data_IF_604272820391
#
_entry.id   IF_604272820391
#
_cell.length_a   1.000
_cell.length_b   1.000
_cell.length_c   1.000
_cell.angle_alpha   90.00
_cell.angle_beta   90.00
_cell.angle_gamma   90.00
#
_symmetry.space_group_name_H-M   'P 1'
#
loop_
_entity.id
_entity.type
_entity.pdbx_description
1 polymer ?
#
# COMPACT_ATOMS: atom_id res chain seq x y z
N UNK A 1 1.17 4.90 -14.43
CA UNK A 1 2.33 4.58 -15.67
C UNK A 1 2.71 3.04 -15.48
N UNK A 2 2.96 2.15 -16.75
CA UNK A 2 3.44 0.90 -16.67
C UNK A 2 4.82 1.09 -17.30
N UNK A 3 5.85 0.08 -16.63
CA UNK A 3 7.01 0.18 -17.34
C UNK A 3 7.30 -1.42 -17.70
N UNK A 4 7.31 -1.69 -18.77
CA UNK A 4 7.97 -2.55 -19.52
C UNK A 4 8.99 -3.26 -19.66
N UNK A 5 9.75 -4.18 -18.36
CA UNK A 5 10.99 -4.42 -18.44
C UNK A 5 11.69 -5.40 -19.36
N UNK A 6 11.22 -5.82 -19.85
CA UNK A 6 11.37 -6.54 -21.24
C UNK A 6 11.88 -5.52 -22.38
N UNK A 7 11.09 -4.74 -22.78
CA UNK A 7 10.95 -3.73 -23.73
C UNK A 7 12.20 -2.29 -23.19
N UNK A 8 12.48 -1.92 -22.09
CA UNK A 8 12.72 -0.86 -21.57
C UNK A 8 11.79 0.30 -22.05
N UNK A 9 10.47 0.41 -21.88
CA UNK A 9 9.44 1.23 -22.13
C UNK A 9 8.55 1.52 -21.32
N UNK A 10 7.96 2.64 -21.22
CA UNK A 10 6.81 2.98 -20.66
C UNK A 10 5.88 3.25 -21.39
N UNK A 11 4.77 2.97 -21.69
CA UNK A 11 3.26 3.13 -22.03
C UNK A 11 2.61 4.93 -21.03
N UNK A 12 3.01 5.57 -21.61
CA UNK A 12 2.00 6.92 -21.02
C UNK A 12 0.35 6.92 -21.85
N UNK A 13 -0.58 6.68 -21.01
CA UNK A 13 -1.76 6.84 -21.03
C UNK A 13 -2.28 8.18 -20.69
N UNK A 14 -1.35 9.40 -21.27
CA UNK A 14 -1.50 11.19 -21.61
C UNK A 14 -2.01 11.42 -22.94
N UNK A 15 -2.84 12.28 -23.23
CA UNK A 15 -3.50 12.75 -24.45
C UNK A 15 -2.24 13.39 -25.09
N UNK A 16 -1.90 13.06 -26.54
CA UNK A 16 -1.09 13.76 -27.68
C UNK A 16 -0.40 14.83 -27.65
N UNK A 17 0.78 14.66 -26.96
CA UNK A 17 1.61 16.53 -27.45
C UNK A 17 3.16 15.79 -26.63
N UNK A 18 4.10 15.30 -27.50
CA UNK A 18 5.29 15.17 -27.47
C UNK A 18 5.76 16.75 -27.47
N UNK A 19 6.32 16.98 -25.93
CA UNK A 19 6.87 18.57 -26.19
C UNK A 19 8.75 18.16 -26.10
N UNK A 20 9.16 18.82 -27.03
CA UNK A 20 10.69 18.85 -27.18
C UNK A 20 11.10 19.15 -25.88
N UNK A 21 12.29 18.27 -26.05
CA UNK A 21 13.40 18.57 -24.67
C UNK A 21 14.53 19.76 -24.37
N UNK A 22 13.62 20.82 -24.19
CA UNK A 22 14.53 21.92 -23.91
C UNK A 22 13.66 23.29 -23.72
N UNK A 23 12.76 23.09 -22.55
CA UNK A 23 12.14 24.10 -21.32
C UNK A 23 12.22 23.31 -19.71
N UNK A 24 12.84 24.35 -19.33
CA UNK A 24 12.48 24.36 -18.41
C UNK A 24 11.14 25.01 -17.78
N UNK A 25 10.31 24.49 -18.11
CA UNK A 25 9.14 25.06 -17.78
C UNK A 25 9.19 25.51 -16.44
N UNK A 26 9.07 27.02 -15.89
CA UNK A 26 8.79 27.34 -14.69
C UNK A 26 7.44 26.40 -13.70
N UNK A 27 7.17 25.78 -14.28
CA UNK A 27 5.46 25.18 -13.77
C UNK A 27 5.35 24.18 -15.23
N UNK A 28 5.47 22.80 -14.41
CA UNK A 28 5.11 21.64 -15.03
C UNK A 28 3.53 21.48 -14.68
N UNK A 29 2.67 21.12 -16.14
CA UNK A 29 1.32 21.05 -16.27
C UNK A 29 0.86 19.94 -15.96
N UNK A 30 1.29 18.92 -15.72
CA UNK A 30 1.07 17.22 -15.87
C UNK A 30 1.43 17.27 -14.08
N UNK A 31 2.20 17.99 -13.30
CA UNK A 31 2.25 18.52 -11.72
C UNK A 31 1.22 18.75 -11.49
N UNK A 32 1.01 19.75 -11.75
CA UNK A 32 -0.56 20.39 -11.73
C UNK A 32 -2.11 19.76 -11.90
N UNK A 33 -1.90 19.14 -13.16
CA UNK A 33 -3.37 18.50 -13.29
C UNK A 33 -3.32 17.52 -12.46
N UNK A 34 -1.94 16.83 -11.65
CA UNK A 34 -2.26 15.71 -10.98
C UNK A 34 -2.63 16.27 -9.50
N UNK A 35 -1.93 17.67 -9.60
CA UNK A 35 -2.35 18.43 -7.82
C UNK A 35 -3.66 18.87 -7.78
N UNK A 36 -4.53 19.33 -8.93
CA UNK A 36 -5.44 19.47 -8.66
C UNK A 36 -6.84 18.19 -8.42
N UNK A 37 -6.29 17.50 -9.34
CA UNK A 37 -7.17 15.79 -9.61
C UNK A 37 -6.94 15.47 -7.82
N UNK A 38 -5.77 15.03 -7.32
CA UNK A 38 -5.75 14.70 -6.36
C UNK A 38 -6.87 15.53 -5.05
N UNK A 39 -6.18 16.62 -5.27
CA UNK A 39 -7.27 17.99 -4.21
C UNK A 39 -8.42 17.93 -4.31
N UNK A 40 -8.90 17.36 -5.52
CA UNK A 40 -10.77 17.09 -6.20
C UNK A 40 -11.11 15.90 -5.41
N UNK A 41 -10.20 14.88 -5.42
CA UNK A 41 -10.37 13.67 -5.02
C UNK A 41 -10.39 13.51 -3.34
N UNK A 42 -9.68 14.47 -2.27
CA UNK A 42 -9.80 14.92 -1.42
C UNK A 42 -10.96 15.32 -0.60
N UNK A 43 -11.90 16.07 -1.41
CA UNK A 43 -12.56 16.78 -1.45
C UNK A 43 -13.86 15.95 -1.29
N UNK A 44 -13.73 14.52 -2.10
CA UNK A 44 -15.22 13.68 -1.88
C UNK A 44 -15.14 12.27 -0.76
N UNK A 45 -14.18 12.72 0.27
CA UNK A 45 -13.52 11.70 0.96
C UNK A 45 -13.72 12.38 2.17
N UNK A 46 -14.58 11.54 3.25
CA UNK A 46 -14.61 12.39 4.90
C UNK A 46 -13.65 12.07 5.98
N UNK A 47 -13.28 12.49 6.76
CA UNK A 47 -12.47 12.14 8.72
C UNK A 47 -12.58 11.01 8.44
N UNK A 48 -11.51 9.95 8.38
CA UNK A 48 -10.89 8.53 8.51
C UNK A 48 -10.86 7.56 7.55
N UNK A 49 -10.86 8.81 6.15
CA UNK A 49 -10.71 8.04 5.05
C UNK A 49 -9.33 8.19 4.72
N UNK A 50 -8.77 7.10 3.84
CA UNK A 50 -7.85 6.85 3.08
C UNK A 50 -7.25 7.01 1.87
N UNK A 51 -6.76 8.35 1.47
CA UNK A 51 -6.48 8.96 0.19
C UNK A 51 -4.90 8.11 -0.61
N UNK A 52 -5.43 7.63 -1.28
CA UNK A 52 -4.20 6.62 -2.02
C UNK A 52 -3.75 7.44 -3.54
N UNK A 53 -2.29 7.50 -3.64
CA UNK A 53 -1.49 8.40 -4.32
C UNK A 53 -1.02 7.70 -5.39
N UNK A 54 -1.18 7.65 -6.47
CA UNK A 54 -0.10 7.25 -7.34
C UNK A 54 0.93 8.25 -7.83
N UNK A 55 2.31 8.70 -7.43
CA UNK A 55 3.16 10.01 -7.77
C UNK A 55 3.48 10.08 -9.09
N UNK A 56 3.99 8.76 -9.40
CA UNK A 56 4.02 8.81 -11.12
C UNK A 56 3.14 9.33 -12.50
N UNK A 57 2.47 9.18 -11.58
CA UNK A 57 0.70 10.43 -12.37
C UNK A 57 1.29 11.98 -12.30
N UNK A 58 2.19 12.40 -11.62
CA UNK A 58 2.61 13.50 -11.60
C UNK A 58 3.50 13.79 -13.20
N UNK A 59 3.57 13.06 -14.30
CA UNK A 59 3.98 13.03 -15.22
C UNK A 59 5.72 13.10 -15.67
N UNK A 60 6.14 12.78 -16.61
CA UNK A 60 7.29 12.76 -17.04
C UNK A 60 8.54 12.81 -16.27
N UNK A 61 8.75 14.26 -15.37
CA UNK A 61 9.82 15.04 -14.72
C UNK A 61 9.40 14.10 -13.22
N UNK A 62 8.66 13.56 -12.98
CA UNK A 62 8.40 12.67 -11.58
C UNK A 62 9.11 11.38 -12.11
N UNK A 63 8.48 10.68 -12.74
CA UNK A 63 8.91 9.25 -13.49
C UNK A 63 10.23 9.58 -13.73
N UNK A 64 11.46 10.53 -14.45
CA UNK A 64 12.49 10.33 -14.56
C UNK A 64 13.57 10.35 -13.47
N UNK A 65 12.67 11.38 -12.42
CA UNK A 65 13.72 11.73 -10.89
C UNK A 65 13.56 9.87 -10.24
N UNK A 66 11.89 9.28 -10.21
CA UNK A 66 12.14 8.21 -9.50
C UNK A 66 12.56 7.20 -10.32
N UNK A 67 13.04 6.92 -11.18
CA UNK A 67 13.71 6.26 -12.18
C UNK A 67 15.63 5.95 -11.77
N UNK A 68 15.43 7.54 -11.15
CA UNK A 68 17.17 7.66 -10.73
C UNK A 68 17.29 7.22 -9.17
N UNK A 69 16.01 6.81 -8.86
CA UNK A 69 16.34 6.56 -7.20
C UNK A 69 15.96 8.29 -6.38
N UNK A 70 15.89 9.17 -7.46
CA UNK A 70 15.63 10.77 -6.94
C UNK A 70 14.39 11.33 -6.28
N UNK A 71 14.75 12.15 -5.58
CA UNK A 71 13.42 12.85 -5.24
C UNK A 71 13.15 13.79 -6.37
N UNK A 72 11.34 13.91 -6.41
CA UNK A 72 10.60 14.39 -7.31
C UNK A 72 10.82 16.12 -7.90
N UNK A 73 10.65 16.93 -8.37
CA UNK A 73 10.96 18.63 -8.83
C UNK A 73 10.16 18.86 -7.84
N UNK A 74 10.81 20.01 -7.04
CA UNK A 74 9.86 21.00 -6.50
C UNK A 74 8.88 21.23 -6.07
N UNK A 75 8.43 21.59 -7.17
CA UNK A 75 7.02 21.54 -7.75
C UNK A 75 5.85 20.35 -7.30
N UNK A 76 6.29 19.17 -7.37
CA UNK A 76 5.45 17.97 -6.78
C UNK A 76 5.85 17.65 -5.30
N UNK A 77 6.73 17.75 -4.97
CA UNK A 77 7.27 18.21 -3.19
C UNK A 77 6.33 18.97 -2.72
N UNK A 78 5.82 20.20 -3.60
CA UNK A 78 5.33 21.41 -2.73
C UNK A 78 3.67 20.70 -2.59
N UNK A 79 3.18 20.15 -3.73
CA UNK A 79 2.35 19.51 -4.20
C UNK A 79 1.76 18.84 -3.12
N UNK A 80 3.06 17.53 -3.06
CA UNK A 80 2.48 16.66 -1.96
C UNK A 80 2.56 17.13 -0.49
N UNK A 81 3.11 18.16 -0.51
CA UNK A 81 3.08 18.98 1.30
C UNK A 81 1.65 19.65 1.56
N UNK A 82 1.43 20.43 0.42
CA UNK A 82 -0.08 20.68 0.41
C UNK A 82 -1.23 19.81 0.64
N UNK A 83 -1.10 18.73 -0.49
CA UNK A 83 -2.01 17.48 0.27
C UNK A 83 -1.72 16.79 1.30
N UNK A 84 -0.76 16.27 1.90
CA UNK A 84 -0.55 15.99 3.16
C UNK A 84 -1.16 16.72 4.29
N UNK A 85 -0.58 18.22 4.50
CA UNK A 85 -1.04 19.02 5.06
C UNK A 85 -2.55 19.18 5.32
N UNK A 86 -3.46 19.23 4.43
CA UNK A 86 -5.02 19.22 4.30
C UNK A 86 -5.62 17.90 4.49
N UNK A 87 -4.92 16.91 4.59
CA UNK A 87 -5.26 15.21 4.58
C UNK A 87 -5.01 15.48 6.58
N UNK A 88 -3.63 15.71 6.83
CA UNK A 88 -3.60 16.05 8.19
C UNK A 88 -4.73 16.59 8.83
N UNK A 89 -4.94 17.66 8.64
CA UNK A 89 -5.57 19.07 9.07
C UNK A 89 -7.08 17.94 8.96
N UNK A 90 -7.66 17.64 8.44
CA UNK A 90 -8.55 17.00 8.15
C UNK A 90 -9.06 15.40 8.87
N UNK A 91 -7.97 14.85 9.35
CA UNK A 91 -7.98 13.43 9.73
C UNK A 91 -8.01 12.53 8.84
N UNK A 92 -7.47 12.62 7.54
CA UNK A 92 -6.90 11.96 6.63
C UNK A 92 -6.08 11.45 6.60
N UNK A 93 -5.74 10.15 6.23
CA UNK A 93 -4.47 9.13 6.06
C UNK A 93 -4.01 9.39 4.49
N UNK A 94 -3.11 8.69 4.28
CA UNK A 94 -2.44 8.46 2.80
C UNK A 94 -1.88 7.64 2.90
N UNK A 95 -2.32 6.86 1.69
CA UNK A 95 -1.50 5.62 1.30
C UNK A 95 -0.52 6.16 -0.07
N UNK A 96 1.06 6.26 -0.48
CA UNK A 96 1.48 6.35 -1.13
C UNK A 96 1.67 4.60 -2.07
N UNK A 97 1.17 4.32 -2.81
CA UNK A 97 1.03 3.27 -3.76
C UNK A 97 2.54 2.68 -4.70
N UNK A 98 2.58 1.63 -3.65
CA UNK A 98 3.65 1.22 -5.16
C UNK A 98 3.74 1.01 -6.25
N UNK A 99 4.28 1.29 -7.12
CA UNK A 99 4.35 0.93 -8.31
C UNK A 99 5.48 -0.12 -9.56
N UNK A 100 5.73 0.20 -10.61
CA UNK A 100 6.71 -0.41 -10.93
C UNK A 100 8.08 -0.42 -9.88
N UNK A 101 9.09 -1.90 -9.94
CA UNK A 101 10.27 -1.58 -9.66
C UNK A 101 11.29 -0.46 -10.09
N UNK A 102 10.77 -0.06 -11.20
CA UNK A 102 11.84 0.87 -12.03
C UNK A 102 11.74 2.11 -11.14
N UNK A 103 10.06 2.44 -10.53
CA UNK A 103 10.45 3.65 -10.07
C UNK A 103 10.24 3.69 -8.63
N UNK A 104 10.16 2.50 -8.50
CA UNK A 104 10.11 2.03 -6.05
C UNK A 104 10.97 2.99 -5.93
N UNK A 105 12.67 2.41 -5.97
CA UNK A 105 13.31 3.68 -4.84
C UNK A 105 13.22 4.98 -4.58
N UNK A 106 12.73 5.89 -5.58
CA UNK A 106 12.52 7.44 -5.59
C UNK A 106 11.42 7.11 -5.25
N UNK A 107 10.00 7.00 -5.45
CA UNK A 107 8.43 6.89 -4.48
C UNK A 107 8.55 6.58 -3.03
N UNK A 108 9.93 5.46 -2.96
CA UNK A 108 9.69 4.92 -1.10
C UNK A 108 11.18 6.29 -0.40
N UNK A 109 11.95 6.45 -1.36
CA UNK A 109 12.60 7.99 -0.80
C UNK A 109 11.63 9.10 -0.43
N UNK A 110 10.75 9.26 -0.95
CA UNK A 110 9.90 10.40 -0.90
C UNK A 110 9.18 10.26 -0.27
N UNK A 111 8.30 9.24 0.30
CA UNK A 111 7.37 8.44 1.31
C UNK A 111 7.92 8.89 2.30
N UNK A 112 9.41 8.36 2.29
CA UNK A 112 10.30 8.38 3.95
C UNK A 112 10.37 10.07 4.39
N UNK A 113 10.30 10.98 3.26
CA UNK A 113 10.27 12.21 3.67
C UNK A 113 8.72 12.78 4.29
N UNK A 114 7.93 12.52 3.46
CA UNK A 114 6.36 12.83 4.10
C UNK A 114 6.64 12.14 5.16
N UNK A 115 6.63 11.06 5.74
CA UNK A 115 6.50 10.54 6.90
C UNK A 115 7.75 10.80 8.22
N UNK A 116 8.41 11.89 7.95
CA UNK A 116 9.41 12.43 8.50
C UNK A 116 8.63 13.60 8.90
N UNK A 117 8.05 13.95 7.98
CA UNK A 117 7.32 15.58 8.20
C UNK A 117 6.14 15.38 9.33
N UNK A 118 5.25 14.27 8.41
CA UNK A 118 3.89 14.40 9.01
C UNK A 118 2.81 13.29 9.76
N UNK A 119 4.55 11.84 9.97
CA UNK A 119 3.94 11.35 11.22
C UNK A 119 4.77 11.30 12.47
N UNK A 120 4.32 11.80 13.03
CA UNK A 120 4.52 11.84 15.00
C UNK A 120 3.47 11.40 15.94
N UNK A 121 4.23 11.09 17.12
CA UNK A 121 3.49 10.81 18.02
C UNK A 121 2.23 9.40 18.27
N UNK A 122 3.07 8.14 17.36
CA UNK A 122 2.66 7.09 16.81
C UNK A 122 1.96 7.03 16.26
N UNK A 123 1.39 7.82 15.26
CA UNK A 123 0.51 8.18 14.36
C UNK A 123 0.80 8.25 13.12
N UNK A 124 0.52 6.96 12.23
CA UNK A 124 0.77 7.30 10.52
C UNK A 124 -0.18 8.01 9.96
N UNK A 125 -0.13 9.28 9.75
CA UNK A 125 -0.65 10.17 8.35
C UNK A 125 -0.33 9.91 7.16
N UNK A 126 0.87 9.15 7.14
CA UNK A 126 1.72 8.98 5.45
C UNK A 126 2.01 7.36 5.70
N UNK A 127 1.18 6.15 4.90
CA UNK A 127 1.78 5.00 4.51
C UNK A 127 2.59 5.27 3.32
N UNK A 128 3.60 4.24 3.38
CA UNK A 128 4.65 4.06 2.62
C UNK A 128 3.98 2.05 2.10
N UNK A 129 3.99 1.65 0.88
CA UNK A 129 3.52 0.32 0.26
C UNK A 129 4.70 0.06 -0.04
N UNK A 130 4.61 -1.51 0.71
CA UNK A 130 5.93 -2.52 0.06
C UNK A 130 5.81 -3.88 -0.26
N UNK A 131 6.36 -4.42 -1.23
CA UNK A 131 5.41 -5.60 -2.25
C UNK A 131 6.55 -6.32 -1.52
N UNK A 132 6.24 -7.63 -1.04
CA UNK A 132 6.00 -8.68 -0.69
C UNK A 132 7.50 -9.85 -1.30
N UNK A 133 7.02 -9.59 -2.55
CA UNK A 133 7.01 -10.34 -3.95
C UNK A 133 8.44 -10.05 -4.54
N UNK A 134 9.08 -9.13 -3.58
CA UNK A 134 10.60 -8.40 -4.01
C UNK A 134 11.48 -9.18 -3.56
N UNK A 135 11.91 -9.93 -3.45
CA UNK A 135 13.16 -10.43 -2.71
C UNK A 135 13.67 -9.43 -1.56
N UNK A 136 14.36 -8.34 -2.04
CA UNK A 136 14.50 -7.16 -1.15
C UNK A 136 13.98 -6.58 0.15
N UNK A 137 12.49 -6.76 0.00
CA UNK A 137 11.27 -6.04 0.48
C UNK A 137 11.82 -5.81 1.82
N UNK A 138 12.43 -7.08 2.63
CA UNK A 138 12.47 -6.91 4.14
C UNK A 138 14.21 -6.21 4.24
N UNK A 139 14.58 -5.82 3.27
CA UNK A 139 15.64 -5.12 3.71
C UNK A 139 15.71 -3.25 3.36
N UNK A 140 14.80 -3.22 2.49
CA UNK A 140 14.55 -1.90 2.18
C UNK A 140 13.51 -2.11 3.90
N UNK A 141 12.68 -2.55 4.30
CA UNK A 141 12.03 -2.10 5.46
C UNK A 141 12.61 -2.20 6.47
N UNK A 142 13.70 -2.58 7.00
CA UNK A 142 15.27 -3.04 8.22
C UNK A 142 15.02 -1.47 7.84
N UNK A 143 15.91 -1.13 6.68
CA UNK A 143 16.29 0.37 6.39
C UNK A 143 15.24 1.57 6.68
N UNK A 144 14.16 1.25 6.11
CA UNK A 144 13.15 2.35 6.63
C UNK A 144 12.61 2.48 8.63
N UNK A 145 13.38 1.00 8.90
CA UNK A 145 12.91 1.15 10.33
C UNK A 145 14.27 1.68 11.20
N UNK A 146 15.37 1.16 10.24
CA UNK A 146 16.63 2.21 10.85
C UNK A 146 16.22 3.60 10.79
N UNK A 147 15.65 4.36 9.80
CA UNK A 147 15.31 5.57 9.47
C UNK A 147 14.19 6.25 10.43
N UNK A 148 13.36 5.69 10.86
CA UNK A 148 12.09 5.55 11.91
C UNK A 148 12.48 6.04 13.21
N UNK A 149 13.24 4.33 13.91
CA UNK A 149 14.28 4.95 14.70
C UNK A 149 14.87 6.01 14.86
N UNK A 150 16.02 6.38 13.77
CA UNK A 150 16.90 6.95 14.15
C UNK A 150 16.18 8.69 13.82
N UNK A 151 15.21 8.63 13.68
CA UNK A 151 14.81 10.43 13.21
C UNK A 151 13.43 10.21 14.04
N UNK A 152 13.01 9.67 14.63
CA UNK A 152 11.67 9.08 15.72
C UNK A 152 10.10 9.81 15.00
N UNK A 153 10.07 9.24 13.84
CA UNK A 153 8.77 9.06 13.36
C UNK A 153 7.68 7.84 13.29
N UNK A 154 6.97 7.78 13.00
CA UNK A 154 6.17 6.93 13.26
C UNK A 154 5.87 6.14 11.50
N UNK A 155 6.88 4.79 11.52
CA UNK A 155 6.32 4.59 10.13
C UNK A 155 5.17 3.32 9.73
N UNK A 156 4.98 4.47 8.65
CA UNK A 156 3.55 3.80 7.84
C UNK A 156 3.62 2.50 6.65
N UNK A 157 3.53 1.88 7.27
CA UNK A 157 3.54 0.32 7.00
C UNK A 157 2.03 -0.23 5.76
N UNK A 158 2.01 -0.07 5.16
CA UNK A 158 1.10 -0.83 4.15
C UNK A 158 1.67 -2.13 3.31
N UNK A 159 1.68 -3.19 3.66
CA UNK A 159 2.12 -4.49 2.84
C UNK A 159 1.56 -5.31 1.92
N UNK A 160 1.68 -5.42 0.65
CA UNK A 160 0.81 -5.74 -0.21
C UNK A 160 1.48 -7.24 -0.71
N UNK A 161 1.47 -7.99 -1.74
CA UNK A 161 2.36 -9.13 -2.45
C UNK A 161 2.50 -7.86 -3.36
N UNK A 162 2.26 -7.72 -4.43
CA UNK A 162 2.87 -6.95 -5.62
C UNK A 162 1.98 -6.98 -6.80
N UNK A 163 1.66 -6.14 -7.79
CA UNK A 163 0.94 -5.88 -8.69
C UNK A 163 1.08 -5.82 -10.54
N UNK A 164 2.87 -5.60 -10.42
CA UNK A 164 3.56 -5.56 -11.33
C UNK A 164 4.37 -6.33 -11.84
N UNK A 165 4.13 -7.93 -11.18
CA UNK A 165 4.84 -9.12 -11.43
C UNK A 165 4.93 -9.27 -13.34
N UNK A 166 4.14 -9.16 -14.42
CA UNK A 166 4.30 -9.64 -15.46
C UNK A 166 5.24 -8.26 -16.70
N UNK A 167 5.35 -6.90 -15.47
CA UNK A 167 5.77 -5.75 -16.25
C UNK A 167 7.21 -5.61 -15.45
N UNK A 168 7.80 -6.51 -14.37
CA UNK A 168 8.64 -5.42 -13.47
C UNK A 168 10.09 -7.42 -14.47
N UNK A 169 11.29 -7.22 -13.44
CA UNK A 169 12.27 -7.97 -13.33
C UNK A 169 11.82 -8.98 -12.53
N UNK A 170 11.66 -10.33 -13.86
CA UNK A 170 10.91 -11.53 -12.92
C UNK A 170 12.12 -11.84 -11.89
N UNK A 171 13.65 -11.73 -11.74
CA UNK A 171 14.61 -12.17 -11.24
C UNK A 171 14.51 -12.01 -9.93
N UNK A 172 13.85 -10.51 -9.74
CA UNK A 172 13.81 -9.67 -8.54
C UNK A 172 13.04 -10.36 -7.58
N UNK A 173 11.62 -10.87 -8.63
CA UNK A 173 10.76 -11.51 -7.40
C UNK A 173 11.10 -12.68 -6.89
N UNK A 174 10.32 -13.01 -5.95
CA UNK A 174 10.42 -14.41 -5.36
C UNK A 174 10.14 -15.85 -6.29
N UNK A 175 11.03 -16.97 -6.18
CA UNK A 175 10.33 -17.79 -7.34
C UNK A 175 8.65 -18.43 -7.77
N UNK A 176 8.90 -18.86 -6.24
CA UNK A 176 7.14 -19.18 -6.50
C UNK A 176 6.25 -18.02 -5.52
N UNK A 177 4.74 -18.69 -5.70
CA UNK A 177 3.79 -17.85 -4.76
C UNK A 177 3.62 -18.42 -3.15
N UNK A 178 4.14 -18.83 -3.04
CA UNK A 178 4.66 -19.56 -1.26
C UNK A 178 5.53 -18.69 -1.14
N UNK A 179 6.42 -18.39 -1.44
CA UNK A 179 7.72 -17.78 -1.33
C UNK A 179 7.62 -16.35 -1.02
N UNK A 180 6.44 -15.57 -2.03
CA UNK A 180 5.98 -14.51 -1.85
C UNK A 180 4.78 -14.36 -0.24
N UNK A 181 3.83 -15.59 -0.46
CA UNK A 181 3.05 -15.49 0.97
C UNK A 181 3.90 -15.69 1.87
N UNK A 182 5.05 -16.84 1.87
CA UNK A 182 5.64 -16.45 3.56
C UNK A 182 6.65 -15.20 3.75
N UNK A 183 7.08 -14.12 2.74
CA UNK A 183 7.49 -13.40 2.95
C UNK A 183 6.51 -12.14 3.52
N UNK A 184 5.34 -12.00 2.80
CA UNK A 184 4.20 -11.29 3.54
C UNK A 184 3.90 -11.58 4.77
N UNK A 185 3.52 -12.89 4.80
CA UNK A 185 3.19 -13.72 6.17
C UNK A 185 3.84 -13.26 7.38
N UNK A 186 5.54 -13.23 7.05
CA UNK A 186 6.69 -12.82 7.83
C UNK A 186 6.50 -11.98 8.78
N UNK A 187 6.63 -10.82 7.18
CA UNK A 187 6.76 -9.36 7.77
C UNK A 187 5.54 -8.80 8.28
N UNK A 188 3.78 -9.15 7.63
CA UNK A 188 3.18 -9.21 8.88
C UNK A 188 2.56 -9.39 10.13
N UNK A 189 3.36 -10.69 10.40
CA UNK A 189 3.16 -11.06 11.86
C UNK A 189 4.48 -10.76 12.74
N UNK A 190 5.80 -10.49 12.01
CA UNK A 190 6.77 -9.71 12.38
C UNK A 190 6.26 -8.24 13.18
N UNK A 191 5.67 -7.38 12.09
CA UNK A 191 5.27 -6.25 12.88
C UNK A 191 4.27 -6.76 13.94
N UNK A 192 3.40 -7.08 13.61
CA UNK A 192 2.77 -7.67 15.02
C UNK A 192 3.45 -7.98 16.42
N UNK A 193 4.36 -8.49 16.27
CA UNK A 193 4.97 -9.13 17.18
C UNK A 193 5.90 -8.39 17.93
N UNK A 194 6.60 -6.86 17.14
CA UNK A 194 7.24 -5.55 17.35
C UNK A 194 8.57 -6.49 17.14
N UNK A 195 8.50 -7.74 16.02
CA UNK A 195 10.32 -8.14 16.09
C UNK A 195 10.37 -8.09 14.16
N UNK A 196 10.85 -7.62 13.45
CA UNK A 196 11.02 -7.68 12.38
C UNK A 196 13.00 -7.83 12.37
N UNK A 197 13.82 -8.87 12.03
CA UNK A 197 15.25 -8.86 12.06
C UNK A 197 15.92 -8.35 13.22
N UNK A 198 16.81 -7.62 13.27
CA UNK A 198 17.18 -7.10 14.82
C UNK A 198 16.54 -5.96 15.58
N UNK A 199 15.30 -5.99 14.81
CA UNK A 199 14.21 -4.62 15.65
C UNK A 199 13.21 -5.37 16.63
N UNK A 200 13.23 -5.33 17.55
CA UNK A 200 12.80 -5.68 18.80
C UNK A 200 12.89 -7.15 18.86
N UNK A 201 14.37 -7.54 18.40
CA UNK A 201 15.22 -8.94 18.68
C UNK A 201 15.52 -8.80 20.28
N UNK A 202 16.19 -9.88 20.87
CA UNK A 202 16.76 -10.07 21.72
C UNK A 202 18.58 -10.27 21.33
N UNK A 203 19.62 -9.51 22.15
CA UNK A 203 21.27 -9.78 22.18
C UNK A 203 22.17 -8.38 21.09
N UNK A 204 23.00 -8.83 21.81
CA UNK A 204 24.17 -7.66 21.23
C UNK A 204 23.81 -6.75 19.81
N UNK A 205 23.25 -6.91 19.10
CA UNK A 205 22.91 -6.18 17.80
C UNK A 205 21.45 -6.12 18.08
N UNK A 206 20.63 -6.07 18.85
CA UNK A 206 19.32 -5.78 18.71
C UNK A 206 19.07 -4.37 18.61
N UNK A 207 18.29 -3.90 18.24
CA UNK A 207 17.81 -2.67 18.31
C UNK A 207 16.32 -2.15 18.72
N UNK A 208 15.78 -1.02 19.29
CA UNK A 208 14.47 -1.39 20.04
C UNK A 208 13.74 -1.19 18.60
N UNK A 209 12.70 -1.80 18.78
CA UNK A 209 11.14 -1.44 17.47
C UNK A 209 10.89 0.10 17.51
N UNK A 210 11.01 0.05 16.57
CA UNK A 210 10.17 1.86 16.30
C UNK A 210 8.82 1.91 16.63
N UNK A 211 8.41 3.11 16.49
CA UNK A 211 6.94 3.26 16.34
C UNK A 211 6.64 2.84 14.84
N UNK A 212 5.70 2.09 14.70
CA UNK A 212 4.84 1.24 13.62
C UNK A 212 3.94 1.26 13.61
N UNK A 213 2.68 1.65 12.30
CA UNK A 213 1.52 1.60 12.39
C UNK A 213 1.49 0.49 10.51
N UNK A 214 0.15 -0.13 10.95
CA UNK A 214 0.10 -1.66 9.90
C UNK A 214 -1.04 -1.54 9.05
N UNK A 215 -1.11 -1.47 7.68
CA UNK A 215 -1.84 -1.71 6.68
C UNK A 215 -2.08 -2.77 5.83
N UNK A 216 -2.73 -3.85 6.44
CA UNK A 216 -2.28 -5.15 5.63
C UNK A 216 -3.57 -5.50 4.44
N UNK A 217 -3.14 -5.07 3.47
CA UNK A 217 -3.89 -5.29 1.92
C UNK A 217 -3.79 -6.75 1.37
N UNK A 218 -4.69 -7.55 1.71
CA UNK A 218 -4.74 -8.79 1.13
C UNK A 218 -6.09 -9.41 1.13
N UNK A 219 -6.05 -10.19 -0.23
CA UNK A 219 -7.15 -10.94 -0.77
C UNK A 219 -7.30 -12.43 -0.26
N UNK A 220 -6.08 -12.83 0.39
CA UNK A 220 -5.58 -14.71 0.81
C UNK A 220 -6.00 -14.34 2.53
N UNK A 221 -7.75 -15.25 2.50
CA UNK A 221 -8.43 -14.84 4.02
C UNK A 221 -6.94 -15.37 4.69
N UNK A 222 -6.20 -16.59 4.58
CA UNK A 222 -5.74 -17.44 5.12
C UNK A 222 -4.60 -16.34 6.13
N UNK A 223 -3.79 -15.46 5.14
CA UNK A 223 -2.88 -14.37 5.60
C UNK A 223 -3.14 -13.59 6.58
N UNK A 224 -4.70 -13.05 6.04
CA UNK A 224 -5.56 -12.27 6.94
C UNK A 224 -6.10 -12.24 8.17
N UNK A 225 -6.64 -13.29 8.05
CA UNK A 225 -7.73 -13.66 9.37
C UNK A 225 -6.46 -14.26 10.48
N UNK A 226 -5.14 -15.02 9.95
CA UNK A 226 -4.05 -15.20 10.54
C UNK A 226 -3.26 -13.95 11.85
N UNK A 227 -2.87 -12.90 10.59
CA UNK A 227 -2.46 -11.97 11.11
C UNK A 227 -3.36 -11.13 12.23
N UNK A 228 -4.78 -11.30 12.06
CA UNK A 228 -5.93 -11.14 12.86
C UNK A 228 -5.61 -11.50 14.05
N UNK A 229 -5.70 -12.53 14.33
CA UNK A 229 -5.96 -13.93 15.19
C UNK A 229 -4.48 -13.51 16.30
N UNK A 230 -3.31 -13.67 15.80
CA UNK A 230 -2.30 -12.73 16.42
C UNK A 230 -2.24 -11.74 16.93
N UNK A 231 -2.68 -10.68 16.47
CA UNK A 231 -3.03 -9.52 17.21
C UNK A 231 -4.09 -9.86 18.16
N UNK A 232 -5.19 -10.24 17.95
CA UNK A 232 -6.43 -10.41 19.22
C UNK A 232 -4.98 -11.17 20.33
N UNK A 233 -4.85 -12.26 20.07
CA UNK A 233 -4.04 -12.61 21.13
C UNK A 233 -2.83 -12.25 21.82
N UNK A 234 -2.08 -11.06 20.91
CA UNK A 234 -1.58 -10.59 22.06
C UNK A 234 -1.75 -9.98 22.27
N UNK A 235 -2.81 -8.91 22.41
CA UNK A 235 -4.14 -7.71 23.38
C UNK A 235 -4.35 -8.81 24.37
N UNK A 236 -4.69 -9.96 24.31
CA UNK A 236 -5.38 -10.66 25.40
C UNK A 236 -4.54 -11.17 26.40
N UNK A 237 -3.27 -11.56 25.85
CA UNK A 237 -2.47 -11.95 26.38
C UNK A 237 -1.36 -10.51 27.32
N UNK A 238 -2.07 -9.14 27.28
CA UNK A 238 -1.37 -8.16 27.26
C UNK A 238 -0.18 -7.52 26.36
N UNK A 239 0.16 -8.56 25.48
CA UNK A 239 1.78 -8.44 24.78
C UNK A 239 1.84 -7.45 23.67
N UNK A 240 2.75 -6.65 23.81
CA UNK A 240 2.78 -5.01 22.70
C UNK A 240 2.50 -5.84 21.46
N UNK A 241 2.07 -4.72 20.99
CA UNK A 241 1.81 -5.00 19.28
C UNK A 241 1.40 -3.38 18.47
N UNK A 242 0.96 -3.21 17.22
CA UNK A 242 1.19 -1.72 16.55
C UNK A 242 -0.26 -1.86 16.28
N UNK A 243 -1.04 -0.73 16.17
CA UNK A 243 -2.55 -0.54 15.47
C UNK A 243 -2.42 -1.08 13.97
N UNK A 244 -3.25 -2.23 13.77
CA UNK A 244 -3.53 -2.43 12.18
C UNK A 244 -5.00 -2.51 11.72
N UNK A 245 -4.48 -2.00 10.70
CA UNK A 245 -6.02 -1.75 9.79
C UNK A 245 -5.72 -2.65 8.15
N UNK A 246 -6.88 -3.72 8.30
CA UNK A 246 -7.20 -4.22 6.89
C UNK A 246 -7.47 -3.60 5.58
N UNK A 247 -6.96 -3.89 4.08
CA UNK A 247 -7.48 -3.53 3.27
C UNK A 247 -8.07 -4.55 1.63
N UNK A 248 -9.13 -4.26 1.45
CA UNK A 248 -9.69 -5.03 0.26
C UNK A 248 -9.95 -4.01 -0.83
N UNK A 249 -9.75 -4.63 -1.91
CA UNK A 249 -10.25 -3.84 -3.22
C UNK A 249 -11.91 -4.11 -2.95
N UNK A 250 -12.54 -2.98 -3.36
CA UNK A 250 -13.85 -3.11 -3.81
C UNK A 250 -14.07 -4.01 -4.69
N UNK A 251 -15.99 -4.75 -4.65
CA UNK A 251 -15.93 -5.73 -5.74
C UNK A 251 -15.17 -7.51 -5.41
N UNK A 252 -13.82 -7.01 -4.65
CA UNK A 252 -13.19 -8.08 -4.76
C UNK A 252 -13.07 -8.70 -3.33
N UNK A 253 -13.37 -10.10 -2.65
CA UNK A 253 -13.55 -11.31 -1.99
C UNK A 253 -14.09 -10.44 -0.62
N UNK A 254 -15.10 -10.00 -0.55
CA UNK A 254 -15.75 -9.47 0.42
C UNK A 254 -16.23 -10.29 1.57
N UNK A 255 -16.19 -11.63 1.45
CA UNK A 255 -16.56 -12.90 2.53
C UNK A 255 -14.99 -12.83 3.37
N UNK A 256 -13.59 -12.15 3.06
CA UNK A 256 -12.60 -12.00 3.96
C UNK A 256 -12.95 -10.53 4.47
N UNK A 257 -13.63 -9.55 4.20
CA UNK A 257 -13.69 -8.55 4.63
C UNK A 257 -14.66 -9.06 6.06
N UNK A 258 -16.10 -9.59 5.34
CA UNK A 258 -17.16 -10.02 6.40
C UNK A 258 -16.47 -11.09 7.55
N UNK A 259 -15.49 -11.80 7.18
CA UNK A 259 -14.85 -12.66 8.30
C UNK A 259 -13.92 -12.03 9.34
N UNK A 260 -13.34 -10.89 8.55
CA UNK A 260 -12.41 -10.28 9.65
C UNK A 260 -13.86 -9.66 10.74
N UNK A 261 -14.99 -9.03 10.30
CA UNK A 261 -15.76 -8.54 11.37
C UNK A 261 -16.63 -9.24 12.08
N UNK A 262 -16.62 -10.50 11.57
CA UNK A 262 -17.04 -11.99 12.05
C UNK A 262 -16.31 -12.26 13.37
N UNK A 263 -14.96 -12.02 13.66
CA UNK A 263 -13.98 -12.25 14.34
C UNK A 263 -14.22 -11.51 15.99
N UNK A 264 -15.19 -11.06 16.22
CA UNK A 264 -16.02 -10.20 17.29
C UNK A 264 -14.55 -10.87 18.97
N UNK A 265 -14.07 -9.37 19.27
CA UNK A 265 -13.55 -9.74 20.47
C UNK A 265 -14.46 -9.75 21.49
N UNK A 266 -13.80 -10.16 22.75
CA UNK A 266 -14.69 -9.48 24.31
C UNK A 266 -15.00 -8.54 24.12
N UNK A 267 -13.83 -7.70 23.67
CA UNK A 267 -14.18 -5.85 24.21
C UNK A 267 -15.56 -5.24 23.33
N UNK A 268 -15.89 -6.11 22.50
CA UNK A 268 -16.77 -5.66 21.20
C UNK A 268 -16.35 -5.06 19.97
N UNK A 269 -14.81 -4.32 20.20
CA UNK A 269 -14.38 -3.75 19.13
C UNK A 269 -13.71 -4.29 17.83
N UNK A 270 -14.67 -3.90 16.54
CA UNK A 270 -14.41 -4.73 15.78
C UNK A 270 -13.36 -3.99 14.78
N UNK A 271 -12.34 -5.15 13.93
CA UNK A 271 -11.21 -4.88 13.14
C UNK A 271 -11.99 -3.89 12.30
N UNK A 272 -10.33 -2.80 11.99
CA UNK A 272 -10.33 -1.73 10.93
C UNK A 272 -10.50 -2.48 9.56
N UNK A 273 -11.80 -2.13 8.93
CA UNK A 273 -11.69 -2.58 7.33
C UNK A 273 -11.93 -2.05 6.57
N UNK A 274 -11.48 -1.56 5.68
CA UNK A 274 -11.63 -0.96 4.57
C UNK A 274 -11.52 -1.19 2.94
N UNK A 275 -12.56 -0.34 2.27
CA UNK A 275 -12.67 -1.11 0.93
C UNK A 275 -12.04 0.20 -0.08
N UNK A 276 -10.82 -0.19 -0.68
CA UNK A 276 -10.06 0.55 -1.76
C UNK A 276 -11.40 0.68 -3.46
N UNK A 277 -11.31 1.91 -3.24
CA UNK A 277 -12.62 2.20 -3.95
C UNK A 277 -11.83 2.92 -5.62
N UNK A 278 -11.29 2.75 -7.04
CA UNK A 278 -11.14 3.35 -8.00
C UNK A 278 -12.04 4.15 -8.23
N UNK A 279 -12.12 5.84 -8.68
CA UNK A 279 -12.98 6.36 -9.75
C UNK A 279 -12.13 7.31 -10.51
N UNK A 280 -13.12 7.59 -11.27
CA UNK A 280 -12.25 8.50 -12.41
C UNK A 280 -13.30 8.09 -14.28
N UNK A 281 -12.49 8.56 -14.83
CA UNK A 281 -13.00 8.18 -16.38
C UNK A 281 -12.64 7.42 -16.58
N UNK A 282 -13.05 6.58 -17.82
CA UNK A 282 -12.59 5.22 -18.38
C UNK A 282 -11.40 5.46 -18.70
N UNK A 283 -10.86 6.65 -19.15
CA UNK A 283 -9.62 6.43 -20.25
C UNK A 283 -8.36 6.84 -18.53
N UNK A 284 -9.07 7.15 -17.60
CA UNK A 284 -8.04 7.01 -16.36
C UNK A 284 -8.19 6.20 -15.61
N UNK A 285 -8.97 5.63 -15.88
CA UNK A 285 -8.78 4.20 -15.24
C UNK A 285 -8.55 2.73 -15.91
N UNK A 286 -8.10 3.11 -17.15
CA UNK A 286 -7.90 1.58 -18.04
C UNK A 286 -6.90 1.16 -17.25
N UNK A 287 -5.28 2.10 -16.96
CA UNK A 287 -4.26 1.17 -16.42
C UNK A 287 -4.52 -0.07 -15.31
N UNK A 288 -5.65 0.51 -14.69
CA UNK A 288 -6.30 -0.17 -13.20
C UNK A 288 -7.05 -1.40 -13.71
N UNK A 289 -7.94 -0.93 -14.63
CA UNK A 289 -8.54 -2.03 -15.09
C UNK A 289 -7.58 -3.19 -15.83
N UNK A 290 -7.06 -2.50 -16.65
CA UNK A 290 -6.06 -4.03 -17.28
C UNK A 290 -5.47 -4.84 -15.98
N UNK A 291 -4.86 -4.07 -14.74
CA UNK A 291 -3.99 -4.81 -13.63
C UNK A 291 -5.24 -5.74 -13.24
N UNK A 292 -6.44 -5.30 -13.10
CA UNK A 292 -7.53 -6.04 -12.28
C UNK A 292 -7.96 -7.04 -13.08
N UNK A 293 -8.02 -7.27 -14.76
CA UNK A 293 -8.10 -8.16 -15.77
C UNK A 293 -6.97 -9.23 -15.57
N UNK A 294 -5.98 -9.10 -15.60
CA UNK A 294 -4.71 -10.25 -15.46
C UNK A 294 -5.03 -10.69 -13.75
N UNK A 295 -4.51 -9.61 -13.08
CA UNK A 295 -5.16 -10.46 -11.32
C UNK A 295 -6.44 -11.03 -11.19
N UNK A 296 -7.41 -11.06 -12.16
CA UNK A 296 -8.85 -11.90 -11.95
C UNK A 296 -8.91 -13.05 -13.02
N UNK A 297 -7.80 -13.02 -13.74
CA UNK A 297 -7.50 -14.52 -14.52
C UNK A 297 -6.81 -15.39 -13.45
N UNK A 298 -6.71 -15.10 -12.41
CA UNK A 298 -5.79 -15.87 -11.39
C UNK A 298 -7.01 -16.10 -10.47
N UNK A 299 -7.86 -14.78 -10.40
CA UNK A 299 -9.03 -15.05 -9.32
C UNK A 299 -9.96 -15.86 -9.77
N UNK A 300 -10.16 -16.03 -11.34
CA UNK A 300 -11.48 -17.47 -11.89
C UNK A 300 -11.14 -18.67 -11.38
N UNK A 301 -10.33 -19.02 -10.54
CA UNK A 301 -10.11 -19.79 -9.46
C UNK A 301 -11.13 -19.27 -7.89
N UNK A 302 -10.76 -18.42 -7.73
CA UNK A 302 -11.21 -17.82 -6.07
C UNK A 302 -13.00 -17.30 -6.50
N UNK A 303 -13.25 -18.01 -7.81
CA UNK A 303 -14.96 -17.53 -7.94
C UNK A 303 -15.52 -18.60 -7.49
N UNK A 304 -15.06 -19.64 -7.67
CA UNK A 304 -15.50 -20.97 -6.85
C UNK A 304 -15.51 -20.88 -5.29
N UNK A 305 -14.41 -20.40 -4.79
CA UNK A 305 -14.69 -20.16 -3.08
C UNK A 305 -15.94 -18.98 -2.55
N UNK A 306 -15.59 -18.18 -3.60
CA UNK A 306 -16.88 -16.78 -3.34
C UNK A 306 -18.22 -17.37 -3.26
N UNK A 307 -18.34 -18.41 -4.52
CA UNK A 307 -19.32 -19.22 -4.97
C UNK A 307 -20.00 -20.12 -4.09
N UNK A 308 -19.04 -20.78 -3.43
CA UNK A 308 -19.15 -21.64 -2.47
C UNK A 308 -19.58 -20.73 -0.76
N UNK A 309 -18.60 -19.54 -0.62
CA UNK A 309 -19.19 -19.10 0.47
C UNK A 309 -20.28 -18.36 0.44
N UNK A 310 -20.99 -17.28 -0.94
CA UNK A 310 -22.42 -17.57 -0.85
C UNK A 310 -23.43 -18.43 -1.33
N UNK A 311 -23.34 -20.00 -1.82
CA UNK A 311 -23.88 -21.07 -1.67
C UNK A 311 -24.37 -21.05 0.11
N UNK A 312 -23.45 -21.19 1.02
CA UNK A 312 -23.19 -21.77 2.12
C UNK A 312 -24.40 -20.64 3.38
N UNK A 313 -23.85 -19.30 2.42
CA UNK A 313 -24.82 -18.50 3.10
C UNK A 313 -26.12 -18.17 2.85
N UNK A 314 -26.47 -18.96 1.58
CA UNK A 314 -28.04 -19.20 1.14
C UNK A 314 -28.23 -20.39 1.94
N UNK A 315 -28.06 -20.92 1.94
CA UNK A 315 -28.28 -22.13 2.62
C UNK A 315 -28.33 -21.94 4.32
N UNK A 316 -27.17 -21.33 4.57
CA UNK A 316 -27.70 -21.38 6.47
C UNK A 316 -29.10 -20.48 6.57
N UNK A 317 -28.94 -19.06 5.41
CA UNK A 317 -30.63 -18.55 5.61
C UNK A 317 -31.77 -19.14 5.51
N UNK A 318 -31.80 -19.83 4.10
CA UNK A 318 -33.19 -20.92 4.06
C UNK A 318 -33.58 -21.91 5.09
N UNK A 319 -32.89 -22.89 5.39
CA UNK A 319 -32.77 -23.91 6.25
C UNK A 319 -32.81 -24.10 7.92
N UNK A 320 -32.01 -22.72 7.94
CA UNK A 320 -31.18 -22.57 9.33
C UNK A 320 -32.23 -21.34 9.73
N UNK A 321 -33.31 -20.82 10.17
CA UNK A 321 -33.82 -20.43 10.70
C UNK A 321 -34.42 -20.70 11.80
#
# INVERSE_FOLDING_TARGET
MVFDHKNESANHHTSDKFVDAKAVAAHDTDIEAWRVGTLRTLDLISEGDILALKTTGGGPAVSMAFSKGELPPQQMLDALDEIATKCKERNVQIIVDAESQHWQKGIARTSLELMRKFNRDGKAVIYNTYQAYLKDTSDVLAYHMAEAERDGFTLGLKLVRGAYILSDNRSLIHDTKEDTDNAYNTIAQGALRQQIGIFGASGPSARPFPSVNLFLASHNRESVLSAHRLYRQRLEAGLPTVPVAYGQLHGMSDEVSFSLLAEKSESGKAPEVLKCTTWGSMGECVGYLLRRAVENRDAVLRTKDEFTALRKEVKRRFFWA
#
